data_IF_148404054513
#
_entry.id   IF_148404054513
#
_cell.length_a   1.000
_cell.length_b   1.000
_cell.length_c   1.000
_cell.angle_alpha   90.00
_cell.angle_beta   90.00
_cell.angle_gamma   90.00
#
_symmetry.space_group_name_H-M   'P 1'
#
loop_
_entity.id
_entity.type
_entity.pdbx_description
1 polymer ?
#
# COMPACT_ATOMS: atom_id res chain seq x y z
N UNK A 1 -19.05 -11.81 -22.55
CA UNK A 1 -18.99 -10.55 -21.99
C UNK A 1 -18.17 -9.88 -20.90
N UNK A 2 -17.42 -9.85 -20.84
CA UNK A 2 -15.99 -9.00 -19.80
C UNK A 2 -16.54 -8.21 -19.01
N UNK A 3 -17.05 -8.36 -17.38
CA UNK A 3 -17.75 -7.34 -16.96
C UNK A 3 -16.66 -6.26 -16.42
N UNK A 4 -16.84 -5.44 -16.75
CA UNK A 4 -15.95 -3.93 -17.14
C UNK A 4 -15.69 -3.78 -15.47
N UNK A 5 -14.85 -4.28 -14.58
CA UNK A 5 -14.89 -4.24 -13.45
C UNK A 5 -14.81 -2.88 -12.83
N UNK A 6 -15.92 -2.42 -12.35
CA UNK A 6 -16.45 -0.79 -11.84
C UNK A 6 -14.59 -0.75 -11.07
N UNK A 7 -13.60 0.81 -10.99
CA UNK A 7 -12.94 1.34 -10.92
C UNK A 7 -13.22 1.50 -9.29
N UNK A 8 -12.33 1.24 -8.43
CA UNK A 8 -12.54 0.83 -6.94
C UNK A 8 -13.35 2.09 -6.47
N UNK A 9 -12.99 3.89 -7.05
CA UNK A 9 -13.51 5.07 -7.04
C UNK A 9 -15.07 5.12 -7.16
N UNK A 10 -15.50 4.44 -8.13
CA UNK A 10 -17.18 4.41 -8.55
C UNK A 10 -17.57 3.64 -7.46
N UNK A 11 -17.32 2.90 -6.63
CA UNK A 11 -17.83 2.40 -5.66
C UNK A 11 -18.49 3.27 -4.49
N UNK A 12 -17.73 4.21 -4.96
CA UNK A 12 -18.37 5.31 -3.49
C UNK A 12 -19.57 6.25 -4.40
N UNK A 13 -20.74 5.98 -3.46
CA UNK A 13 -21.98 6.62 -3.97
C UNK A 13 -21.61 8.23 -4.41
N UNK A 14 -20.83 8.82 -3.60
CA UNK A 14 -20.83 10.42 -4.14
C UNK A 14 -19.32 10.64 -4.82
N UNK A 15 -19.20 9.79 -5.54
CA UNK A 15 -17.64 9.25 -6.75
C UNK A 15 -17.85 10.99 -7.49
N UNK A 16 -18.85 11.24 -8.11
CA UNK A 16 -19.32 12.43 -8.90
C UNK A 16 -19.13 13.67 -8.45
N UNK A 17 -19.65 13.39 -7.33
CA UNK A 17 -18.91 15.17 -6.72
C UNK A 17 -17.54 15.51 -6.39
N UNK A 18 -16.72 14.67 -6.42
CA UNK A 18 -15.53 14.98 -6.09
C UNK A 18 -14.37 15.26 -7.41
N UNK A 19 -13.92 16.31 -7.49
CA UNK A 19 -13.21 16.46 -8.33
C UNK A 19 -12.25 17.40 -7.45
N UNK A 20 -10.87 17.09 -7.96
CA UNK A 20 -9.45 17.64 -7.58
C UNK A 20 -8.80 17.73 -8.62
N UNK A 21 -8.05 19.07 -8.99
CA UNK A 21 -7.36 19.37 -10.25
C UNK A 21 -5.42 19.14 -10.11
N UNK A 22 -4.86 18.79 -9.03
CA UNK A 22 -2.99 18.63 -8.88
C UNK A 22 -2.60 18.96 -9.58
N UNK A 23 -2.56 18.93 -10.98
CA UNK A 23 -1.82 19.37 -11.93
C UNK A 23 -1.50 21.19 -12.30
N UNK A 24 -3.00 21.45 -12.10
CA UNK A 24 -3.42 23.26 -11.93
C UNK A 24 -3.21 24.11 -10.66
N UNK A 25 -3.85 23.11 -9.26
CA UNK A 25 -4.13 23.60 -8.29
C UNK A 25 -2.44 23.79 -8.21
N UNK A 26 -2.06 25.38 -7.47
CA UNK A 26 -0.74 25.25 -6.71
C UNK A 26 -0.67 25.01 -5.32
N UNK A 27 -0.08 23.46 -4.93
CA UNK A 27 0.09 23.07 -3.76
C UNK A 27 1.09 24.51 -2.70
N UNK A 28 0.19 24.75 -1.62
CA UNK A 28 0.60 25.29 -0.53
C UNK A 28 1.01 25.00 0.48
N UNK A 29 1.83 24.55 1.31
CA UNK A 29 2.59 23.74 2.29
C UNK A 29 1.34 24.56 3.54
N UNK A 30 0.84 25.90 3.82
CA UNK A 30 0.08 26.32 4.53
C UNK A 30 -1.43 25.86 4.47
N UNK A 31 -1.84 25.52 3.36
CA UNK A 31 -3.13 24.99 3.19
C UNK A 31 -3.42 23.67 3.89
N UNK A 32 -2.53 22.88 3.24
CA UNK A 32 -2.21 21.56 3.83
C UNK A 32 -2.26 21.58 5.06
N UNK A 33 -1.40 22.44 5.64
CA UNK A 33 -1.98 22.09 7.55
C UNK A 33 -3.41 22.66 7.80
N UNK A 34 -3.98 23.70 7.14
CA UNK A 34 -5.14 24.24 7.36
C UNK A 34 -6.20 23.08 7.07
N UNK A 35 -5.96 22.61 5.76
CA UNK A 35 -7.02 21.53 5.47
C UNK A 35 -6.89 20.37 6.62
N UNK A 36 -5.41 19.90 6.79
CA UNK A 36 -5.52 19.03 8.15
C UNK A 36 -6.17 19.44 9.03
N UNK A 37 -5.79 20.73 9.78
CA UNK A 37 -6.36 20.86 10.86
C UNK A 37 -8.26 21.25 10.83
N UNK A 38 -8.61 20.81 9.74
CA UNK A 38 -10.34 21.42 9.67
C UNK A 38 -10.60 19.73 9.48
N UNK A 39 -9.88 18.88 8.97
CA UNK A 39 -10.29 17.48 9.07
C UNK A 39 -9.98 16.57 10.28
N UNK A 40 -8.62 17.13 11.34
CA UNK A 40 -8.92 16.46 12.91
C UNK A 40 -9.72 17.26 13.26
N UNK A 41 -11.16 18.72 13.18
CA UNK A 41 -11.94 19.10 14.02
C UNK A 41 -13.20 18.35 13.55
N UNK A 42 -13.31 18.28 12.49
CA UNK A 42 -14.17 17.64 12.07
C UNK A 42 -14.21 15.75 12.47
N UNK A 43 -12.74 15.44 12.20
CA UNK A 43 -13.31 13.87 12.89
C UNK A 43 -13.31 13.77 14.47
N UNK A 44 -12.89 14.93 15.10
CA UNK A 44 -13.35 15.15 16.59
C UNK A 44 -14.75 15.40 16.92
N UNK A 45 -15.71 15.76 15.91
CA UNK A 45 -16.99 16.29 15.56
C UNK A 45 -17.94 14.97 15.27
N UNK A 46 -17.07 13.98 14.58
CA UNK A 46 -17.83 12.84 14.24
C UNK A 46 -17.80 11.77 15.37
N UNK A 47 -16.78 11.96 16.35
CA UNK A 47 -16.27 10.82 17.53
C UNK A 47 -17.29 11.45 18.89
N UNK A 48 -17.43 12.52 18.81
CA UNK A 48 -18.43 13.34 20.13
C UNK A 48 -19.85 12.86 19.55
N UNK A 49 -20.26 12.94 18.37
CA UNK A 49 -21.57 13.06 17.94
C UNK A 49 -21.95 11.27 17.68
N UNK A 50 -21.12 10.42 17.68
CA UNK A 50 -21.00 8.43 17.61
C UNK A 50 -21.35 8.47 16.16
N UNK A 51 -21.35 9.38 14.87
CA UNK A 51 -21.53 9.22 13.77
C UNK A 51 -19.89 8.38 13.19
N UNK A 52 -19.36 7.54 13.75
CA UNK A 52 -18.18 7.21 13.15
C UNK A 52 -18.80 5.37 12.36
N UNK A 53 -18.85 5.39 10.54
CA UNK A 53 -18.95 5.13 10.21
C UNK A 53 -17.67 3.69 9.97
N UNK A 54 -18.01 2.40 10.33
CA UNK A 54 -17.05 1.71 10.17
C UNK A 54 -16.84 1.19 8.74
N UNK A 55 -16.17 1.90 8.15
CA UNK A 55 -15.92 1.74 6.78
C UNK A 55 -14.92 0.09 6.81
N UNK A 56 -14.73 -0.31 7.72
CA UNK A 56 -13.85 -1.81 7.93
C UNK A 56 -15.50 -3.19 7.66
N UNK A 57 -16.23 -2.72 8.01
CA UNK A 57 -17.45 -3.41 8.32
C UNK A 57 -17.69 -4.42 7.03
N UNK A 58 -17.40 -3.55 5.87
CA UNK A 58 -18.00 -3.93 4.40
C UNK A 58 -16.69 -4.73 3.87
N UNK A 59 -15.18 -5.02 4.14
CA UNK A 59 -14.33 -5.33 3.78
C UNK A 59 -14.09 -6.66 4.46
N UNK A 60 -14.14 -8.00 3.77
CA UNK A 60 -13.84 -9.56 4.31
C UNK A 60 -12.72 -8.97 4.76
N UNK A 61 -12.42 -10.23 6.08
CA UNK A 61 -11.35 -9.96 6.69
C UNK A 61 -10.72 -10.62 5.66
N UNK A 62 -9.03 -10.54 6.03
CA UNK A 62 -8.00 -11.19 5.19
C UNK A 62 -8.06 -13.07 6.02
N UNK A 63 -8.44 -13.62 5.11
CA UNK A 63 -7.95 -14.86 5.41
C UNK A 63 -6.64 -15.47 5.50
N UNK A 64 -6.09 -15.02 6.69
CA UNK A 64 -4.76 -15.32 6.84
C UNK A 64 -4.35 -16.98 6.69
N UNK A 65 -4.02 -17.32 5.45
CA UNK A 65 -3.89 -19.36 5.40
C UNK A 65 -3.30 -20.14 6.56
N UNK A 66 -2.29 -19.08 7.26
CA UNK A 66 -1.54 -19.78 8.24
C UNK A 66 -2.05 -19.43 10.06
N UNK A 67 -3.37 -18.76 10.05
CA UNK A 67 -3.77 -18.71 11.12
C UNK A 67 -5.46 -19.07 10.83
N UNK A 68 -5.57 -19.80 9.45
CA UNK A 68 -7.27 -20.37 9.62
C UNK A 68 -7.18 -21.69 10.18
N UNK A 69 -5.98 -22.65 9.88
CA UNK A 69 -5.71 -23.99 10.00
C UNK A 69 -5.34 -24.10 11.31
N UNK A 70 -5.91 -25.24 11.92
CA UNK A 70 -5.61 -25.65 13.13
C UNK A 70 -4.63 -26.17 13.79
N UNK A 71 -4.40 -26.78 12.50
CA UNK A 71 -2.87 -27.73 12.50
C UNK A 71 -1.82 -26.51 11.71
N UNK A 72 -1.33 -25.61 11.53
CA UNK A 72 -0.92 -25.04 11.11
C UNK A 72 0.61 -24.67 12.33
N UNK A 73 1.37 -24.47 11.64
CA UNK A 73 3.21 -24.46 12.88
C UNK A 73 2.30 -23.23 13.36
N UNK A 74 2.14 -21.98 13.19
CA UNK A 74 1.96 -20.95 13.20
C UNK A 74 1.17 -20.68 14.96
N UNK A 75 0.35 -22.04 14.83
CA UNK A 75 -1.05 -22.21 16.04
C UNK A 75 -0.61 -22.74 16.83
N UNK A 76 0.67 -23.78 17.18
CA UNK A 76 1.54 -24.51 17.71
C UNK A 76 2.16 -23.44 18.41
N UNK A 77 2.75 -22.91 17.56
CA UNK A 77 3.80 -21.84 18.02
C UNK A 77 3.18 -20.78 18.86
N UNK A 78 2.06 -20.36 18.28
CA UNK A 78 1.62 -19.40 19.68
C UNK A 78 1.11 -20.11 20.81
N UNK A 79 0.60 -21.57 20.83
CA UNK A 79 -0.01 -21.85 21.82
C UNK A 79 1.38 -22.22 22.75
N UNK A 80 2.53 -23.16 21.82
CA UNK A 80 3.78 -23.06 22.95
C UNK A 80 4.73 -21.49 23.67
N UNK A 81 3.99 -20.39 22.84
CA UNK A 81 4.43 -19.02 23.49
C UNK A 81 3.42 -18.56 24.12
N UNK A 82 2.42 -19.09 24.73
CA UNK A 82 1.30 -18.79 25.39
C UNK A 82 1.59 -19.66 26.61
N UNK A 83 2.00 -20.93 26.63
CA UNK A 83 2.60 -21.78 27.48
C UNK A 83 4.01 -21.71 28.02
N UNK A 84 4.63 -20.07 27.55
CA UNK A 84 5.99 -19.90 28.60
C UNK A 84 7.02 -20.96 27.97
N UNK A 85 6.86 -22.32 27.00
CA UNK A 85 7.59 -23.03 26.93
C UNK A 85 8.43 -22.30 25.93
N UNK A 86 10.05 -22.74 26.58
CA UNK A 86 10.83 -22.35 25.40
C UNK A 86 11.22 -23.06 24.15
N UNK A 87 11.83 -23.02 22.94
CA UNK A 87 11.78 -23.70 21.84
C UNK A 87 13.13 -24.69 22.24
N UNK A 88 12.92 -26.24 21.81
CA UNK A 88 13.87 -27.04 21.89
C UNK A 88 15.37 -26.45 20.99
N UNK A 89 16.44 -26.20 21.57
CA UNK A 89 17.11 -26.48 20.31
C UNK A 89 18.05 -27.82 19.62
N UNK A 90 17.97 -27.15 18.51
CA UNK A 90 18.72 -28.79 17.58
C UNK A 90 20.05 -29.29 17.82
N UNK A 91 19.64 -30.22 18.52
CA UNK A 91 20.55 -31.70 18.86
C UNK A 91 21.55 -31.64 18.48
N UNK A 92 22.54 -31.05 18.14
CA UNK A 92 23.87 -31.44 17.30
C UNK A 92 24.66 -32.91 17.61
N UNK A 93 25.02 -32.82 19.32
CA UNK A 93 25.90 -33.24 19.85
C UNK A 93 25.69 -35.04 19.53
N UNK A 94 24.40 -35.62 18.84
CA UNK A 94 24.50 -36.66 18.49
C UNK A 94 25.35 -37.17 17.36
N UNK A 95 25.64 -36.59 16.74
CA UNK A 95 26.29 -36.88 15.41
C UNK A 95 28.01 -36.25 15.87
N UNK A 96 28.42 -36.12 16.69
CA UNK A 96 29.76 -35.47 17.62
C UNK A 96 30.05 -36.69 18.14
N UNK A 97 31.01 -37.48 17.72
CA UNK A 97 32.05 -38.24 17.91
C UNK A 97 33.19 -38.36 18.85
N UNK A 98 33.49 -36.58 19.05
CA UNK A 98 34.82 -36.45 19.82
C UNK A 98 34.94 -36.64 21.21
N UNK A 99 33.47 -36.39 22.24
CA UNK A 99 33.13 -36.22 23.06
C UNK A 99 32.81 -37.89 23.86
N UNK A 100 32.94 -39.06 22.68
CA UNK A 100 32.17 -40.50 23.92
C UNK A 100 33.39 -40.77 24.27
N UNK A 101 33.40 -40.91 25.88
CA UNK A 101 34.25 -41.36 26.97
C UNK A 101 33.84 -42.88 26.75
N UNK A 102 34.80 -43.52 26.00
CA UNK A 102 35.28 -45.09 26.18
C UNK A 102 35.45 -45.30 27.29
N UNK A 103 35.80 -44.67 27.94
CA UNK A 103 36.26 -45.47 29.51
C UNK A 103 35.08 -46.17 30.54
N UNK A 104 34.81 -46.91 30.73
CA UNK A 104 33.60 -47.58 32.18
C UNK A 104 32.00 -47.93 30.85
N UNK A 105 32.19 -48.67 30.03
CA UNK A 105 30.88 -48.60 29.74
C UNK A 105 29.56 -49.83 29.63
N UNK A 106 28.91 -50.14 30.36
CA UNK A 106 28.21 -51.28 30.44
C UNK A 106 27.99 -52.32 28.64
N UNK A 107 27.66 -53.67 28.64
CA UNK A 107 27.87 -53.92 27.53
C UNK A 107 26.70 -53.47 26.75
N UNK A 108 25.26 -53.25 27.08
CA UNK A 108 23.96 -52.38 26.36
C UNK A 108 24.87 -51.17 25.78
N UNK A 109 25.53 -50.04 26.43
CA UNK A 109 26.06 -49.20 26.30
C UNK A 109 27.14 -49.01 25.32
N UNK A 110 28.07 -49.82 25.14
CA UNK A 110 28.46 -50.30 24.03
C UNK A 110 27.90 -50.82 22.90
N UNK A 111 26.75 -51.50 22.95
CA UNK A 111 26.06 -51.82 21.74
C UNK A 111 25.35 -50.68 21.11
N UNK A 112 25.03 -49.49 22.04
CA UNK A 112 23.81 -49.09 21.60
C UNK A 112 25.32 -47.62 20.96
N UNK A 113 26.54 -47.42 21.56
CA UNK A 113 27.38 -46.61 21.09
C UNK A 113 27.99 -46.97 19.42
N UNK A 114 28.39 -48.77 19.53
CA UNK A 114 28.49 -49.12 18.63
C UNK A 114 27.24 -48.82 17.28
N UNK A 115 26.60 -49.22 17.48
CA UNK A 115 24.96 -48.64 16.44
C UNK A 115 24.96 -47.42 15.84
N UNK A 116 25.25 -45.99 16.96
CA UNK A 116 25.43 -44.70 16.63
C UNK A 116 27.30 -44.41 15.34
N UNK A 117 28.08 -44.98 15.77
CA UNK A 117 29.22 -45.28 14.72
C UNK A 117 29.14 -45.89 13.77
N UNK A 118 28.41 -46.81 13.22
CA UNK A 118 27.91 -47.31 12.51
C UNK A 118 27.26 -46.21 11.65
N UNK A 119 26.06 -45.70 12.10
CA UNK A 119 25.03 -44.89 11.48
C UNK A 119 26.23 -43.25 11.14
N UNK A 120 27.29 -42.73 11.67
CA UNK A 120 28.05 -41.69 11.38
C UNK A 120 28.81 -42.08 10.20
N UNK A 121 29.29 -43.37 10.19
CA UNK A 121 30.23 -44.32 9.45
C UNK A 121 29.43 -44.11 7.99
N UNK A 122 28.07 -44.59 7.93
CA UNK A 122 27.43 -44.45 6.84
C UNK A 122 27.16 -43.17 6.55
N UNK A 123 27.34 -41.93 7.09
CA UNK A 123 26.57 -40.41 7.10
C UNK A 123 27.85 -39.72 6.57
N UNK A 124 28.74 -40.45 6.65
CA UNK A 124 30.68 -39.54 6.35
C UNK A 124 30.19 -40.73 5.03
N UNK A 125 30.26 -41.51 4.77
CA UNK A 125 30.42 -42.33 3.45
C UNK A 125 29.47 -41.44 2.75
N UNK A 126 27.86 -40.99 2.83
CA UNK A 126 27.23 -40.26 1.94
C UNK A 126 27.85 -39.21 1.93
N UNK A 127 28.18 -38.64 2.85
CA UNK A 127 28.75 -37.24 2.83
C UNK A 127 30.02 -36.97 1.64
N UNK A 128 30.73 -37.93 2.31
CA UNK A 128 31.98 -37.84 0.44
C UNK A 128 31.65 -38.24 -0.98
N UNK A 129 30.68 -39.06 -1.19
CA UNK A 129 29.68 -39.32 -2.21
C UNK A 129 28.94 -38.21 -2.75
N UNK A 130 28.57 -37.83 -1.79
CA UNK A 130 27.24 -36.44 -2.03
C UNK A 130 28.66 -34.92 -2.53
N UNK A 131 29.59 -34.96 -1.53
CA UNK A 131 31.11 -34.01 -2.38
C UNK A 131 31.96 -34.30 -3.69
N UNK A 132 31.64 -35.77 -3.89
CA UNK A 132 32.50 -36.16 -5.16
C UNK A 132 31.36 -35.91 -5.83
N UNK A 133 30.33 -36.14 -6.36
CA UNK A 133 28.63 -35.27 -7.06
C UNK A 133 29.17 -34.06 -7.15
N UNK A 134 29.05 -33.24 -5.95
CA UNK A 134 28.67 -31.97 -5.90
C UNK A 134 30.26 -31.01 -6.62
N UNK A 135 31.21 -31.53 -6.24
CA UNK A 135 32.96 -31.23 -6.84
C UNK A 135 32.97 -31.61 -8.44
N UNK A 136 31.84 -32.65 -9.19
CA UNK A 136 31.96 -32.95 -10.45
C UNK A 136 31.29 -31.81 -11.30
N UNK A 137 29.82 -31.80 -10.56
CA UNK A 137 29.03 -30.77 -11.08
C UNK A 137 28.57 -29.27 -10.73
N UNK A 138 29.37 -28.96 -9.71
CA UNK A 138 28.96 -27.62 -9.40
C UNK A 138 29.22 -26.50 -9.84
N UNK A 139 30.60 -27.08 -11.02
CA UNK A 139 30.76 -25.60 -11.50
C UNK A 139 29.43 -25.14 -13.10
N UNK A 140 28.89 -26.56 -13.74
CA UNK A 140 27.96 -26.36 -14.51
C UNK A 140 26.49 -26.17 -14.36
N UNK A 141 26.29 -26.37 -12.88
CA UNK A 141 24.89 -26.16 -12.18
C UNK A 141 25.04 -25.05 -11.45
N UNK A 142 26.29 -24.43 -11.45
CA UNK A 142 26.28 -22.71 -10.66
C UNK A 142 26.27 -22.00 -11.90
N UNK A 143 26.75 -22.20 -13.36
CA UNK A 143 26.52 -21.32 -14.35
C UNK A 143 25.06 -21.42 -14.80
N UNK A 144 24.69 -22.36 -15.13
CA UNK A 144 23.16 -22.24 -15.39
C UNK A 144 22.51 -21.63 -14.23
N UNK A 145 22.31 -21.86 -13.04
CA UNK A 145 21.41 -21.02 -12.11
C UNK A 145 21.84 -19.37 -12.29
N UNK A 146 23.35 -18.64 -12.73
CA UNK A 146 23.84 -17.73 -12.65
C UNK A 146 22.74 -17.05 -14.16
N UNK A 147 22.47 -17.70 -15.07
CA UNK A 147 21.73 -17.40 -16.18
C UNK A 147 21.06 -17.47 -16.21
N UNK A 148 20.00 -18.61 -15.40
CA UNK A 148 18.58 -18.31 -14.88
C UNK A 148 18.36 -17.10 -14.02
N UNK A 149 19.05 -17.18 -13.12
CA UNK A 149 19.51 -15.71 -12.10
C UNK A 149 19.32 -14.14 -12.98
N UNK A 150 20.56 -14.19 -14.08
CA UNK A 150 20.86 -12.93 -14.58
C UNK A 150 19.32 -12.73 -15.57
N UNK A 151 18.62 -14.10 -15.88
CA UNK A 151 17.30 -13.99 -17.05
C UNK A 151 15.96 -13.56 -15.91
N UNK A 152 16.17 -13.73 -14.74
CA UNK A 152 14.99 -13.18 -13.90
C UNK A 152 14.65 -11.69 -13.54
N UNK A 153 16.27 -11.15 -13.16
CA UNK A 153 16.72 -10.02 -12.81
C UNK A 153 16.08 -8.89 -14.19
N UNK A 154 16.75 -9.52 -15.40
CA UNK A 154 16.63 -8.50 -16.42
C UNK A 154 14.94 -8.60 -16.97
N UNK A 155 14.12 -9.77 -16.42
CA UNK A 155 12.12 -10.09 -16.54
C UNK A 155 11.86 -8.83 -15.77
N UNK A 156 12.19 -8.78 -14.34
CA UNK A 156 12.23 -7.78 -13.13
C UNK A 156 12.36 -6.44 -13.66
N UNK A 157 13.60 -6.35 -14.16
CA UNK A 157 14.21 -4.69 -14.09
C UNK A 157 12.94 -4.00 -15.64
N UNK A 158 13.11 -5.18 -16.45
CA UNK A 158 11.94 -4.95 -17.46
C UNK A 158 10.34 -4.80 -16.88
N UNK A 159 10.13 -5.79 -16.21
CA UNK A 159 8.62 -5.50 -15.83
C UNK A 159 8.57 -3.16 -14.65
N UNK A 160 9.38 -3.67 -14.15
CA UNK A 160 9.66 -2.25 -13.24
C UNK A 160 9.17 -0.96 -14.39
N UNK A 161 10.53 -1.22 -15.45
CA UNK A 161 10.20 -0.03 -16.60
C UNK A 161 8.86 -0.07 -17.44
N UNK A 162 8.33 -0.85 -17.62
CA UNK A 162 6.91 -1.06 -18.73
C UNK A 162 6.02 -0.77 -17.36
N UNK A 163 5.74 -1.07 -16.23
CA UNK A 163 4.77 -0.32 -15.08
C UNK A 163 5.37 1.43 -14.52
N UNK A 164 6.55 1.89 -14.98
CA UNK A 164 6.85 3.30 -15.42
C UNK A 164 6.21 3.80 -16.13
N UNK A 165 6.78 3.33 -17.36
CA UNK A 165 6.23 4.09 -18.64
C UNK A 165 4.37 4.09 -18.62
N UNK A 166 4.06 3.06 -17.77
CA UNK A 166 2.38 3.10 -17.64
C UNK A 166 2.15 4.06 -16.89
N UNK A 167 2.62 4.58 -15.48
CA UNK A 167 2.61 5.13 -14.58
C UNK A 167 2.12 6.42 -15.68
N UNK A 168 3.53 6.71 -16.12
CA UNK A 168 3.88 7.99 -16.98
C UNK A 168 2.87 8.55 -18.03
N UNK A 169 2.52 7.26 -18.87
CA UNK A 169 1.25 7.23 -19.98
C UNK A 169 0.00 8.04 -19.42
N UNK A 170 -0.49 7.58 -17.72
CA UNK A 170 -1.63 7.67 -17.21
C UNK A 170 -1.33 9.38 -16.56
N UNK A 171 -0.19 9.22 -15.89
CA UNK A 171 -0.47 11.17 -15.75
C UNK A 171 -0.11 12.29 -16.76
N UNK A 172 0.79 11.48 -18.18
CA UNK A 172 0.57 12.90 -19.17
C UNK A 172 -0.96 13.03 -19.77
N UNK A 173 -2.11 11.76 -19.52
CA UNK A 173 -2.77 11.68 -20.25
C UNK A 173 -3.61 12.42 -18.49
N UNK A 174 -3.81 12.15 -17.67
CA UNK A 174 -4.41 13.30 -16.83
C UNK A 174 -3.86 14.55 -16.92
N UNK A 175 -2.64 14.78 -17.01
CA UNK A 175 -2.33 16.22 -17.31
C UNK A 175 -3.20 16.69 -18.32
N UNK A 176 -3.21 16.28 -19.43
CA UNK A 176 -3.63 17.00 -20.69
C UNK A 176 -5.27 17.04 -20.65
N UNK A 177 -5.95 15.69 -20.11
CA UNK A 177 -7.23 16.25 -19.72
C UNK A 177 -7.40 17.39 -19.12
N UNK A 178 -6.77 17.14 -17.17
CA UNK A 178 -6.86 18.70 -16.69
C UNK A 178 -6.42 19.76 -17.53
N UNK A 179 -5.46 20.38 -18.31
CA UNK A 179 -5.18 21.51 -19.18
C UNK A 179 -6.37 21.97 -20.24
N UNK A 180 -7.25 20.98 -20.43
CA UNK A 180 -8.12 21.10 -21.58
C UNK A 180 -9.15 21.28 -20.81
N UNK A 181 -9.52 21.33 -19.22
CA UNK A 181 -10.47 22.46 -18.44
C UNK A 181 -10.09 23.73 -17.93
N UNK A 182 -9.09 23.41 -17.84
CA UNK A 182 -8.32 25.03 -17.59
C UNK A 182 -8.83 26.14 -18.45
N UNK A 183 -9.10 26.29 -19.82
CA UNK A 183 -9.24 27.17 -20.66
C UNK A 183 -10.95 27.22 -20.42
N UNK A 184 -11.27 26.64 -20.48
CA UNK A 184 -13.41 26.41 -20.13
C UNK A 184 -13.22 27.17 -18.92
N UNK A 185 -12.57 26.86 -17.80
CA UNK A 185 -12.97 27.00 -16.32
C UNK A 185 -12.71 28.62 -16.28
N UNK A 186 -11.17 29.05 -17.00
CA UNK A 186 -11.04 30.61 -17.30
C UNK A 186 -11.92 31.17 -17.83
N UNK A 187 -12.59 31.04 -18.87
CA UNK A 187 -13.29 31.26 -19.96
C UNK A 187 -14.83 31.46 -19.09
N UNK A 188 -14.85 30.61 -18.42
CA UNK A 188 -16.34 30.87 -17.31
C UNK A 188 -16.10 31.68 -16.15
N UNK A 189 -14.75 31.70 -15.62
CA UNK A 189 -14.59 33.12 -14.61
C UNK A 189 -14.33 34.17 -14.82
N UNK A 190 -13.65 34.22 -16.52
CA UNK A 190 -14.40 35.83 -16.86
C UNK A 190 -15.55 36.28 -17.48
N UNK A 191 -16.12 35.46 -17.65
CA UNK A 191 -17.90 35.68 -17.90
C UNK A 191 -18.63 36.17 -16.52
N UNK A 192 -18.34 35.27 -15.91
CA UNK A 192 -19.05 35.28 -13.93
C UNK A 192 -18.37 36.71 -13.46
N UNK A 193 -16.81 37.31 -13.86
CA UNK A 193 -16.80 38.45 -13.63
C UNK A 193 -17.36 39.90 -14.55
N UNK A 194 -17.21 39.48 -15.52
CA UNK A 194 -17.93 40.01 -16.33
C UNK A 194 -19.59 40.76 -16.33
N UNK A 195 -20.10 39.70 -16.05
CA UNK A 195 -21.61 39.67 -15.32
C UNK A 195 -21.74 40.70 -14.20
N UNK A 196 -20.99 39.82 -13.15
CA UNK A 196 -21.02 40.43 -11.76
C UNK A 196 -20.58 41.95 -11.96
N UNK A 197 -19.43 42.67 -12.82
CA UNK A 197 -19.40 43.79 -13.21
C UNK A 197 -20.40 44.64 -13.57
N UNK A 198 -21.39 43.61 -15.09
CA UNK A 198 -22.45 44.44 -15.69
C UNK A 198 -23.66 44.50 -14.06
N UNK A 199 -23.67 43.74 -13.68
CA UNK A 199 -24.82 43.55 -12.27
C UNK A 199 -24.75 45.02 -11.02
N UNK A 200 -23.42 44.72 -10.91
CA UNK A 200 -23.40 46.38 -10.35
C UNK A 200 -23.18 47.31 -10.81
N UNK A 201 -22.76 47.65 -12.49
CA UNK A 201 -22.99 48.77 -13.29
C UNK A 201 -24.57 48.97 -12.99
N UNK A 202 -25.59 47.98 -12.92
CA UNK A 202 -26.78 48.21 -13.64
C UNK A 202 -27.44 48.81 -12.33
N UNK A 203 -26.82 48.64 -10.93
CA UNK A 203 -27.33 48.50 -9.89
C UNK A 203 -27.06 50.14 -9.41
N UNK A 204 -26.06 50.06 -9.82
CA UNK A 204 -25.28 51.55 -8.93
C UNK A 204 -26.31 52.86 -10.16
N UNK A 205 -26.38 52.55 -11.19
CA UNK A 205 -27.29 53.47 -12.38
C UNK A 205 -28.60 53.87 -11.36
N UNK A 206 -29.20 51.78 -11.23
CA UNK A 206 -30.53 52.26 -10.04
C UNK A 206 -31.17 53.24 -9.08
N UNK A 207 -29.65 53.33 -8.42
CA UNK A 207 -29.56 53.57 -7.12
C UNK A 207 -29.48 55.49 -7.50
N UNK A 208 -28.90 56.04 -8.44
CA UNK A 208 -28.71 57.75 -8.82
C UNK A 208 -30.17 57.62 -9.33
N UNK A 209 -30.42 56.81 -10.46
CA UNK A 209 -32.25 57.30 -10.91
C UNK A 209 -32.90 57.59 -9.82
N UNK A 210 -33.20 56.37 -8.58
CA UNK A 210 -33.64 56.56 -7.53
C UNK A 210 -33.68 58.07 -6.56
N UNK A 211 -32.25 58.28 -6.31
CA UNK A 211 -32.07 59.12 -5.50
C UNK A 211 -32.50 60.55 -6.42
N UNK A 212 -32.24 60.32 -7.80
CA UNK A 212 -33.18 61.80 -8.70
C UNK A 212 -34.47 61.79 -8.70
N UNK A 213 -35.10 60.52 -8.99
CA UNK A 213 -36.51 60.88 -8.70
C UNK A 213 -36.84 61.20 -7.56
N UNK A 214 -36.41 60.57 -6.58
CA UNK A 214 -36.73 61.36 -4.82
C UNK A 214 -36.79 62.90 -4.07
N UNK A 215 -35.68 63.56 -5.12
CA UNK A 215 -35.24 64.71 -5.67
C UNK A 215 -36.54 65.26 -6.50
N UNK A 216 -36.73 64.75 -6.98
CA UNK A 216 -37.66 65.14 -7.88
C UNK A 216 -39.14 65.40 -7.44
N UNK A 217 -39.27 63.99 -6.97
CA UNK A 217 -40.87 63.86 -5.89
C UNK A 217 -40.84 65.27 -5.17
N UNK A 218 -39.48 65.53 -4.16
CA UNK A 218 -39.49 66.30 -3.20
C UNK A 218 -39.52 67.71 -3.79
N UNK A 219 -39.39 68.06 -5.01
CA UNK A 219 -39.24 69.21 -5.67
C UNK A 219 -40.71 69.67 -6.58
N UNK A 220 -41.57 68.47 -6.91
CA UNK A 220 -42.63 68.77 -7.12
C UNK A 220 -43.64 69.12 -6.18
N UNK A 221 -43.34 68.45 -4.66
CA UNK A 221 -44.07 68.66 -3.41
C UNK A 221 -43.75 70.15 -3.05
N UNK A 222 -42.83 70.52 -3.23
CA UNK A 222 -42.89 72.22 -2.76
C UNK A 222 -43.48 73.12 -3.73
N UNK A 223 -43.84 72.89 -4.95
CA UNK A 223 -44.36 73.98 -5.46
C UNK A 223 -45.85 73.76 -5.72
#
# INVERSE_FOLDING_TARGET
>A
KKKTKKKLYELNELHHLVNALPYIDSYDNELEQNAKRLVEEEMNLMHKNNEIKNYLETFPLPKITYLSNDNSIIQNELKRCEENRKMQKLNFDHYNIENDVLNNKNIEEWEKTLKKYEIILENSHNALINMELMNKYKEVMWSEHMKVLNHLDINLQNNIKTLKDDIDNINKKRKLHQLSYVNELSTLQNEQKEYKKKNNMVLNEIKKLMTENMLMKYKTNMI
#
